data_IF_070709433398
#
_entry.id   IF_070709433398
#
_cell.length_a   1.000
_cell.length_b   1.000
_cell.length_c   1.000
_cell.angle_alpha   90.00
_cell.angle_beta   90.00
_cell.angle_gamma   90.00
#
_symmetry.space_group_name_H-M   'P 1'
#
loop_
_entity.id
_entity.type
_entity.pdbx_description
1 polymer ?
#
# COMPACT_ATOMS: atom_id res chain seq x y z
N UNK A 1 12.56 -41.79 15.34
CA UNK A 1 12.58 -40.78 13.99
C UNK A 1 11.78 -41.01 13.17
N UNK A 2 10.46 -39.96 13.19
CA UNK A 2 9.16 -40.23 12.19
C UNK A 2 8.46 -38.88 12.01
N UNK A 3 8.55 -37.91 12.20
CA UNK A 3 7.16 -36.94 12.02
C UNK A 3 7.28 -35.98 11.43
N UNK A 4 8.89 -35.74 10.44
CA UNK A 4 8.61 -35.00 9.76
C UNK A 4 8.03 -34.53 8.05
N UNK A 5 7.72 -36.22 8.11
CA UNK A 5 6.91 -36.33 6.44
C UNK A 5 5.65 -35.95 6.16
N UNK A 6 4.48 -36.20 7.38
CA UNK A 6 3.08 -35.85 7.77
C UNK A 6 2.16 -34.46 7.58
N UNK A 7 3.26 -33.54 8.29
CA UNK A 7 3.11 -32.12 8.09
C UNK A 7 3.35 -31.65 6.48
N UNK A 8 3.94 -31.98 5.68
CA UNK A 8 3.90 -31.51 4.12
C UNK A 8 2.88 -31.63 3.45
N UNK A 9 2.29 -33.36 4.17
CA UNK A 9 0.81 -33.52 3.13
C UNK A 9 0.01 -32.87 3.65
N UNK A 10 -0.46 -32.36 5.00
CA UNK A 10 -1.75 -31.79 5.08
C UNK A 10 -1.71 -30.28 4.85
N UNK A 11 -0.47 -29.46 4.95
CA UNK A 11 -0.29 -27.96 3.95
C UNK A 11 -0.73 -28.53 2.88
N UNK A 12 -0.36 -29.37 2.12
CA UNK A 12 -0.48 -29.20 0.67
C UNK A 12 -1.99 -29.55 0.57
N UNK A 13 -2.60 -30.81 1.19
CA UNK A 13 -4.36 -30.57 0.93
C UNK A 13 -5.01 -29.19 1.14
N UNK A 14 -4.23 -28.39 2.21
CA UNK A 14 -5.00 -27.25 2.60
C UNK A 14 -4.93 -26.18 1.32
N UNK A 15 -3.25 -26.29 1.02
CA UNK A 15 -2.94 -25.62 -0.55
C UNK A 15 -4.08 -25.84 -1.84
N UNK A 16 -4.42 -26.89 -2.01
CA UNK A 16 -5.01 -27.99 -3.01
C UNK A 16 -6.40 -27.22 -3.06
N UNK A 17 -7.03 -27.30 -1.82
CA UNK A 17 -8.55 -26.85 -1.35
C UNK A 17 -8.65 -25.46 -1.35
N UNK A 18 -7.79 -25.33 -0.96
CA UNK A 18 -7.75 -23.12 -1.42
C UNK A 18 -7.58 -22.82 -2.80
N UNK A 19 -6.95 -23.82 -3.50
CA UNK A 19 -6.94 -23.29 -4.99
C UNK A 19 -8.17 -23.71 -5.43
N UNK A 20 -9.13 -24.87 -5.52
CA UNK A 20 -10.38 -24.90 -5.97
C UNK A 20 -11.68 -23.81 -5.55
N UNK A 21 -11.18 -23.32 -4.57
CA UNK A 21 -12.15 -22.39 -3.75
C UNK A 21 -12.60 -21.31 -5.01
N UNK A 22 -14.00 -20.73 -4.93
CA UNK A 22 -14.08 -19.54 -5.84
C UNK A 22 -13.16 -18.19 -5.35
N UNK A 23 -13.18 -17.44 -6.30
CA UNK A 23 -12.95 -15.88 -5.68
C UNK A 23 -13.24 -15.01 -4.66
N UNK A 24 -14.60 -15.19 -4.49
CA UNK A 24 -15.48 -14.78 -3.27
C UNK A 24 -14.88 -15.27 -2.14
N UNK A 25 -14.78 -16.82 -2.37
CA UNK A 25 -14.32 -17.34 -0.81
C UNK A 25 -12.92 -16.93 -0.81
N UNK A 26 -11.84 -16.79 -1.71
CA UNK A 26 -10.51 -16.74 -1.53
C UNK A 26 -10.42 -15.11 -1.13
N UNK A 27 -10.72 -14.31 -1.28
CA UNK A 27 -10.81 -12.75 -1.26
C UNK A 27 -11.34 -13.08 0.79
N UNK A 28 -12.20 -13.68 1.33
CA UNK A 28 -12.61 -14.18 2.56
C UNK A 28 -11.94 -14.57 3.43
N UNK A 29 -11.28 -15.96 2.95
CA UNK A 29 -10.28 -17.08 3.56
C UNK A 29 -8.95 -15.59 3.77
N UNK A 30 -8.55 -14.69 2.66
CA UNK A 30 -7.65 -14.09 2.97
C UNK A 30 -7.87 -12.97 4.29
N UNK A 31 -8.97 -12.07 3.95
CA UNK A 31 -9.23 -11.28 4.96
C UNK A 31 -9.50 -11.65 6.32
N UNK A 32 -10.09 -13.24 6.37
CA UNK A 32 -10.22 -13.54 7.51
C UNK A 32 -8.59 -13.87 8.44
N UNK A 33 -7.87 -14.14 7.12
CA UNK A 33 -6.51 -14.32 7.84
C UNK A 33 -5.57 -13.04 8.70
N UNK A 34 -6.05 -11.80 7.40
CA UNK A 34 -5.67 -10.90 7.95
C UNK A 34 -5.82 -10.16 9.39
N UNK A 35 -7.08 -10.28 9.86
CA UNK A 35 -8.17 -10.48 10.98
C UNK A 35 -7.36 -10.49 11.63
N UNK A 36 -6.90 -12.30 11.95
CA UNK A 36 -6.42 -13.30 12.86
C UNK A 36 -5.30 -13.12 13.19
N UNK A 37 -4.62 -12.45 11.79
CA UNK A 37 -2.93 -11.56 12.33
C UNK A 37 -2.80 -10.53 12.91
N UNK A 38 -3.52 -9.57 12.78
CA UNK A 38 -3.91 -8.91 13.47
C UNK A 38 -3.94 -8.84 15.07
N UNK A 39 -4.91 -9.70 15.65
CA UNK A 39 -5.66 -10.42 16.80
C UNK A 39 -4.18 -11.07 17.61
N UNK A 40 -3.54 -12.43 16.53
CA UNK A 40 -2.27 -12.61 16.95
C UNK A 40 -1.15 -11.40 17.16
N UNK A 41 -1.11 -10.56 16.53
CA UNK A 41 -0.03 -9.51 17.09
C UNK A 41 -0.06 -8.77 18.28
N UNK A 42 -1.43 -8.44 18.33
CA UNK A 42 -1.77 -7.80 19.46
C UNK A 42 -2.05 -7.86 20.56
N UNK A 43 -2.04 -9.53 20.75
CA UNK A 43 -1.80 -10.99 21.89
C UNK A 43 -0.86 -11.22 22.42
N UNK A 44 0.28 -11.04 21.40
CA UNK A 44 1.83 -11.42 21.29
C UNK A 44 2.75 -10.49 21.53
N UNK A 45 2.99 -9.18 20.85
CA UNK A 45 3.67 -8.46 20.71
C UNK A 45 3.57 -7.20 21.72
N UNK A 46 5.04 -7.33 22.76
CA UNK A 46 5.23 -6.56 23.84
C UNK A 46 5.82 -5.22 23.40
N UNK A 47 6.60 -5.17 22.43
CA UNK A 47 7.04 -4.08 21.54
C UNK A 47 6.70 -3.10 20.71
N UNK A 48 5.49 -2.23 20.27
CA UNK A 48 4.87 -1.73 19.49
C UNK A 48 6.00 -0.89 18.66
N UNK A 49 6.92 -0.37 19.03
CA UNK A 49 7.92 0.29 18.41
C UNK A 49 8.60 -0.22 17.23
N UNK A 50 8.61 -1.75 16.89
CA UNK A 50 9.13 -2.35 16.35
C UNK A 50 8.38 -2.83 14.54
N UNK A 51 7.21 -2.31 14.80
CA UNK A 51 6.28 -2.52 13.71
C UNK A 51 6.45 -1.34 12.97
N UNK A 52 6.57 -0.07 13.77
CA UNK A 52 6.74 1.01 13.26
C UNK A 52 8.25 1.10 12.09
N UNK A 53 9.40 0.11 13.01
CA UNK A 53 10.51 0.56 12.39
C UNK A 53 10.21 -0.22 10.86
N UNK A 54 9.82 -1.29 11.30
CA UNK A 54 9.67 -2.38 10.31
C UNK A 54 9.22 -2.14 9.17
N UNK A 55 8.13 -1.24 9.20
CA UNK A 55 7.00 -0.99 8.06
C UNK A 55 7.70 0.17 7.38
N UNK A 56 8.74 1.41 8.15
CA UNK A 56 9.20 2.26 7.73
C UNK A 56 10.63 1.92 6.64
N UNK A 57 11.08 0.91 7.33
CA UNK A 57 12.35 0.20 6.53
C UNK A 57 11.76 -0.51 5.19
N UNK A 58 10.81 -1.17 5.59
CA UNK A 58 10.31 -2.01 3.82
C UNK A 58 9.70 -0.67 3.16
N UNK A 59 8.88 0.24 3.75
CA UNK A 59 9.11 1.47 2.64
C UNK A 59 10.48 1.60 2.20
N UNK A 60 10.84 1.99 2.71
CA UNK A 60 12.32 2.73 2.14
C UNK A 60 13.18 2.02 0.92
N UNK A 61 12.78 0.55 1.33
CA UNK A 61 13.25 -0.13 0.65
C UNK A 61 12.60 -0.33 -0.92
N UNK A 62 11.05 -0.58 -0.80
CA UNK A 62 10.79 -0.60 -1.78
C UNK A 62 10.83 0.89 -2.86
N UNK A 63 10.63 1.69 -1.97
CA UNK A 63 11.54 3.10 -2.77
C UNK A 63 12.93 2.80 -3.29
N UNK A 64 13.61 2.56 -2.76
CA UNK A 64 15.27 2.20 -3.62
C UNK A 64 15.25 1.80 -4.65
N UNK A 65 14.17 0.19 -4.32
CA UNK A 65 13.78 -0.86 -5.28
C UNK A 65 13.21 -0.06 -6.56
N UNK A 66 12.39 0.47 -6.36
CA UNK A 66 11.34 1.55 -7.59
C UNK A 66 12.65 2.27 -8.33
N UNK A 67 13.36 2.54 -7.36
CA UNK A 67 14.59 3.70 -7.99
C UNK A 67 15.89 3.06 -9.06
N UNK A 68 16.13 1.58 -8.30
CA UNK A 68 16.77 0.84 -9.34
C UNK A 68 16.18 0.75 -10.46
N UNK A 69 15.01 0.40 -10.63
CA UNK A 69 14.68 0.00 -11.91
C UNK A 69 14.34 1.18 -13.01
N UNK A 70 13.75 2.36 -12.08
CA UNK A 70 13.70 3.36 -13.18
C UNK A 70 15.03 3.70 -13.67
N UNK A 71 16.02 3.73 -12.46
CA UNK A 71 17.44 4.59 -13.02
C UNK A 71 18.27 3.51 -14.01
N UNK A 72 18.34 1.99 -13.64
CA UNK A 72 19.21 1.19 -14.03
C UNK A 72 18.51 0.38 -15.88
N UNK A 73 17.57 -0.08 -14.84
CA UNK A 73 16.86 -0.81 -15.89
C UNK A 73 15.64 0.27 -17.21
N UNK A 74 16.10 1.08 -16.89
CA UNK A 74 15.19 2.42 -17.90
C UNK A 74 14.02 1.72 -18.13
N UNK A 75 13.15 1.46 -17.60
CA UNK A 75 12.05 0.79 -17.96
C UNK A 75 10.73 1.07 -16.33
N UNK A 76 9.51 1.43 -16.85
CA UNK A 76 8.26 1.51 -16.06
C UNK A 76 7.29 0.89 -16.49
N UNK A 77 7.49 -0.70 -17.42
CA UNK A 77 6.86 -1.66 -17.54
C UNK A 77 6.48 -1.81 -16.17
N UNK A 78 4.92 -2.28 -16.01
CA UNK A 78 4.25 -3.17 -14.84
C UNK A 78 3.71 -1.97 -13.75
N UNK A 79 4.38 -0.36 -13.83
CA UNK A 79 3.94 0.57 -13.21
C UNK A 79 2.32 1.46 -13.43
N UNK A 80 1.64 1.01 -12.52
CA UNK A 80 0.58 2.26 -12.57
C UNK A 80 0.70 3.47 -12.30
N UNK A 81 0.71 4.90 -13.32
CA UNK A 81 1.32 6.25 -13.29
C UNK A 81 -0.40 6.55 -12.38
N UNK A 82 -1.41 5.48 -12.48
CA UNK A 82 -2.81 6.39 -11.53
C UNK A 82 -2.49 6.21 -10.05
N UNK A 83 -2.04 4.77 -9.67
CA UNK A 83 -1.52 4.07 -8.89
C UNK A 83 -0.61 5.70 -7.19
N UNK A 84 0.72 5.96 -8.73
CA UNK A 84 1.55 6.87 -8.03
C UNK A 84 0.82 8.62 -8.15
N UNK A 85 0.17 8.90 -8.58
CA UNK A 85 -0.79 9.54 -8.46
C UNK A 85 -1.77 9.72 -7.59
N UNK A 86 -2.65 8.86 -7.37
CA UNK A 86 -3.18 8.68 -5.92
C UNK A 86 -2.56 8.69 -5.15
N UNK A 87 -1.08 8.25 -4.95
CA UNK A 87 -0.49 8.65 -3.30
C UNK A 87 -0.06 9.80 -3.53
N UNK A 88 0.96 10.51 -4.84
CA UNK A 88 1.01 12.04 -4.88
C UNK A 88 0.05 12.99 -3.68
N UNK A 89 -1.33 12.65 -3.92
CA UNK A 89 -2.59 13.18 -3.70
C UNK A 89 -2.74 12.87 -2.46
N UNK A 90 -3.00 11.78 -1.55
CA UNK A 90 -2.94 12.02 0.02
C UNK A 90 -1.56 12.09 0.39
N UNK A 91 -0.65 12.21 -0.31
CA UNK A 91 0.63 12.18 0.55
C UNK A 91 1.17 13.98 0.22
N UNK A 92 0.33 14.35 -0.77
CA UNK A 92 0.44 16.28 -0.47
C UNK A 92 -0.69 17.20 0.98
N UNK A 93 -1.50 15.88 0.65
CA UNK A 93 -2.57 16.34 1.88
C UNK A 93 -2.34 16.00 3.47
N UNK A 94 -1.55 14.80 3.46
CA UNK A 94 -1.08 14.72 4.95
C UNK A 94 0.12 15.15 5.03
N UNK A 95 1.43 15.65 4.24
CA UNK A 95 2.37 17.11 4.43
C UNK A 95 1.78 18.14 4.83
N UNK A 96 0.61 18.90 4.17
CA UNK A 96 0.04 20.06 4.57
C UNK A 96 -0.39 19.92 6.01
N UNK A 97 -1.57 18.58 6.08
CA UNK A 97 -1.87 18.61 7.73
C UNK A 97 -0.64 18.40 8.97
N UNK A 98 0.31 17.85 8.04
CA UNK A 98 1.38 17.36 9.57
C UNK A 98 2.03 18.98 9.79
N UNK A 99 2.29 19.28 8.75
CA UNK A 99 2.96 20.55 8.66
C UNK A 99 2.32 21.74 10.16
N UNK A 100 1.00 21.52 9.56
CA UNK A 100 0.21 22.54 10.49
C UNK A 100 -0.54 21.82 12.24
N UNK A 101 0.10 20.42 12.49
CA UNK A 101 -0.17 19.47 13.31
C UNK A 101 0.49 19.32 14.59
N UNK A 102 1.65 18.87 13.73
CA UNK A 102 2.79 18.44 14.69
C UNK A 102 4.28 18.47 14.33
N UNK A 103 4.76 18.82 12.87
CA UNK A 103 5.98 19.72 11.93
C UNK A 103 6.78 18.45 12.90
N UNK A 104 6.97 17.12 13.01
CA UNK A 104 8.23 16.08 13.65
C UNK A 104 8.79 15.63 12.26
N UNK A 105 9.35 14.32 12.65
CA UNK A 105 9.84 13.54 11.65
C UNK A 105 9.34 12.81 10.71
N UNK A 106 7.84 12.23 11.38
CA UNK A 106 6.94 11.94 10.02
C UNK A 106 6.40 12.47 9.33
N UNK A 107 6.13 13.97 9.30
CA UNK A 107 6.46 15.13 8.25
C UNK A 107 7.33 15.38 7.35
N UNK A 108 8.34 15.17 7.94
CA UNK A 108 9.95 14.74 7.08
C UNK A 108 9.95 13.66 5.66
N UNK A 109 9.39 12.27 6.70
CA UNK A 109 9.52 11.18 6.04
C UNK A 109 8.56 11.64 4.87
N UNK A 110 7.00 12.05 5.21
CA UNK A 110 6.44 11.97 4.31
C UNK A 110 6.26 12.97 2.98
N UNK A 111 7.30 14.40 3.23
CA UNK A 111 7.76 15.11 2.52
C UNK A 111 8.83 14.09 1.56
N UNK A 112 9.86 13.67 2.04
CA UNK A 112 10.69 12.82 1.43
C UNK A 112 10.13 12.03 0.49
N UNK A 113 8.91 11.02 0.75
CA UNK A 113 7.91 10.06 0.15
C UNK A 113 7.45 11.15 -0.90
N UNK A 114 7.12 11.72 -0.87
CA UNK A 114 5.94 12.62 -1.29
C UNK A 114 7.04 13.00 -2.84
N UNK A 115 8.24 13.98 -2.30
CA UNK A 115 9.42 14.19 -3.60
C UNK A 115 9.69 13.01 -4.38
N UNK A 116 10.13 11.87 -3.91
CA UNK A 116 10.05 10.28 -4.42
C UNK A 116 9.02 9.87 -5.17
N UNK A 117 7.93 9.97 -4.84
CA UNK A 117 6.67 9.73 -5.61
C UNK A 117 6.34 10.66 -7.05
N UNK A 118 6.43 12.08 -6.87
CA UNK A 118 6.97 13.28 -7.89
C UNK A 118 7.94 12.80 -8.63
N UNK A 119 9.02 12.35 -8.37
CA UNK A 119 9.92 12.03 -9.61
C UNK A 119 9.85 10.76 -10.21
N UNK A 120 9.19 9.76 -9.62
CA UNK A 120 9.09 8.22 -10.33
C UNK A 120 7.63 9.05 -11.50
N UNK A 121 6.68 9.98 -11.18
CA UNK A 121 5.59 10.10 -11.72
C UNK A 121 6.57 10.82 -12.67
N UNK A 122 7.30 11.96 -12.80
CA UNK A 122 8.08 12.53 -13.96
C UNK A 122 8.76 11.85 -14.63
N UNK A 123 9.37 10.73 -14.18
CA UNK A 123 9.85 9.17 -15.21
C UNK A 123 9.00 8.59 -16.13
N UNK A 124 7.72 8.48 -15.28
CA UNK A 124 6.63 7.83 -16.34
C UNK A 124 6.36 8.63 -17.45
N UNK A 125 6.00 9.91 -16.68
CA UNK A 125 5.44 11.33 -17.95
C UNK A 125 6.40 11.51 -18.80
N UNK A 126 7.82 11.57 -19.02
CA UNK A 126 8.46 12.42 -19.33
C UNK A 126 9.49 11.45 -20.02
N UNK A 127 10.15 10.73 -19.13
CA UNK A 127 11.48 10.14 -19.23
C UNK A 127 11.59 8.73 -19.94
N UNK A 128 10.54 8.14 -19.67
CA UNK A 128 10.31 6.48 -19.78
C UNK A 128 8.62 6.19 -19.95
N UNK A 129 8.03 6.91 -20.90
CA UNK A 129 6.72 7.07 -21.63
C UNK A 129 6.14 6.36 -22.81
N UNK A 130 7.68 5.61 -23.16
CA UNK A 130 7.45 4.77 -24.11
C UNK A 130 7.31 3.25 -23.32
N UNK A 131 7.49 3.12 -22.62
CA UNK A 131 7.74 1.93 -21.59
C UNK A 131 6.70 1.78 -20.66
N UNK A 132 5.45 2.49 -20.86
CA UNK A 132 4.29 3.32 -20.06
C UNK A 132 3.03 2.35 -20.93
N UNK A 133 2.43 1.31 -20.28
CA UNK A 133 1.45 0.96 -21.05
C UNK A 133 0.09 1.08 -20.44
N UNK A 134 -0.63 2.28 -21.21
CA UNK A 134 -1.92 2.83 -20.89
C UNK A 134 -2.87 1.69 -20.67
N UNK A 135 -2.84 0.89 -21.47
CA UNK A 135 -4.34 -0.11 -22.09
C UNK A 135 -4.12 -0.68 -20.76
N UNK A 136 -3.34 -1.16 -19.56
CA UNK A 136 -3.41 -1.86 -18.57
C UNK A 136 -3.62 -1.06 -17.71
N UNK A 137 -3.52 0.33 -17.35
CA UNK A 137 -3.65 1.33 -16.19
C UNK A 137 -4.75 1.96 -16.60
N UNK A 138 -6.03 1.30 -17.03
CA UNK A 138 -7.28 1.73 -17.60
C UNK A 138 -7.91 2.37 -16.19
N UNK A 139 -7.72 1.80 -14.57
CA UNK A 139 -8.46 2.65 -13.57
C UNK A 139 -8.77 3.47 -13.35
N UNK A 140 -10.43 4.05 -13.42
CA UNK A 140 -10.57 5.46 -12.91
C UNK A 140 -10.12 6.03 -11.68
N UNK A 141 -9.27 7.18 -11.46
CA UNK A 141 -8.84 7.53 -10.09
C UNK A 141 -9.92 7.75 -9.25
N UNK A 142 -10.97 8.56 -9.94
CA UNK A 142 -12.49 8.94 -9.14
C UNK A 142 -12.97 8.21 -8.41
N UNK A 143 -13.10 6.70 -8.78
CA UNK A 143 -13.85 5.67 -8.05
C UNK A 143 -13.11 5.89 -6.52
N UNK A 144 -11.83 6.01 -6.83
CA UNK A 144 -11.25 6.07 -4.93
C UNK A 144 -11.23 7.59 -4.57
N UNK A 145 -11.44 8.42 -4.75
CA UNK A 145 -10.73 9.86 -4.48
C UNK A 145 -12.28 10.29 -4.01
N UNK A 146 -13.55 10.14 -4.69
CA UNK A 146 -14.73 10.71 -4.73
C UNK A 146 -15.44 9.70 -3.64
N UNK A 147 -14.80 9.02 -3.74
CA UNK A 147 -15.84 7.57 -2.24
C UNK A 147 -15.26 7.89 -0.90
N UNK A 148 -13.40 8.48 -0.78
CA UNK A 148 -12.39 9.00 0.15
C UNK A 148 -13.22 10.26 0.83
N UNK A 149 -13.08 11.27 -0.52
CA UNK A 149 -14.03 12.48 0.08
C UNK A 149 -15.05 12.50 0.79
N UNK A 150 -15.92 11.38 0.43
CA UNK A 150 -17.74 11.27 1.26
C UNK A 150 -17.25 10.98 2.59
N UNK A 151 -16.81 9.72 2.84
CA UNK A 151 -16.19 9.15 3.78
C UNK A 151 -15.61 9.96 4.66
N UNK A 152 -15.23 11.20 4.19
CA UNK A 152 -13.91 11.92 5.15
C UNK A 152 -14.98 12.89 5.79
N UNK A 153 -15.71 13.59 5.02
CA UNK A 153 -16.74 14.48 5.42
C UNK A 153 -18.06 14.04 6.36
N UNK A 154 -18.31 12.58 6.09
CA UNK A 154 -19.29 12.06 7.30
C UNK A 154 -18.39 10.91 8.82
N UNK A 155 -17.46 10.84 7.95
CA UNK A 155 -16.15 10.30 9.47
C UNK A 155 -15.36 10.59 9.09
N UNK A 156 -14.66 12.01 10.31
CA UNK A 156 -13.80 11.79 10.99
C UNK A 156 -13.88 12.40 12.03
N UNK A 157 -12.13 11.90 12.77
CA UNK A 157 -12.24 12.01 14.15
C UNK A 157 -12.82 13.46 14.31
N UNK A 158 -13.20 13.69 15.75
CA UNK A 158 -13.56 15.17 16.52
C UNK A 158 -12.29 15.18 17.40
N UNK A 159 -11.54 16.08 17.32
CA UNK A 159 -10.47 16.40 17.90
C UNK A 159 -10.35 17.78 18.02
N UNK A 160 -9.51 18.59 18.75
CA UNK A 160 -9.42 20.34 18.99
C UNK A 160 -9.45 21.30 17.84
N UNK A 161 -8.59 20.66 17.06
CA UNK A 161 -8.40 21.35 15.21
C UNK A 161 -9.71 21.86 14.53
N UNK A 162 -9.70 22.78 13.62
CA UNK A 162 -10.62 22.57 12.72
C UNK A 162 -11.35 21.87 12.11
N UNK A 163 -12.56 22.33 12.03
CA UNK A 163 -13.30 20.79 11.33
C UNK A 163 -12.53 20.24 9.74
N UNK A 164 -12.12 21.11 9.10
CA UNK A 164 -11.34 21.19 8.11
C UNK A 164 -10.46 20.44 7.81
N UNK A 165 -9.37 20.39 8.52
CA UNK A 165 -8.08 19.82 8.90
C UNK A 165 -8.25 18.12 9.38
N UNK A 166 -9.45 18.06 10.12
CA UNK A 166 -9.98 16.72 10.30
C UNK A 166 -10.38 15.52 9.08
N UNK A 167 -11.22 16.35 8.31
CA UNK A 167 -11.92 16.14 7.36
C UNK A 167 -10.52 15.48 6.11
N UNK A 168 -9.33 16.91 6.29
CA UNK A 168 -8.12 16.54 5.06
C UNK A 168 -7.57 15.37 5.66
N UNK A 169 -6.91 15.24 6.80
CA UNK A 169 -6.69 13.80 7.53
C UNK A 169 -7.04 12.74 7.13
N UNK A 170 -8.78 12.48 7.44
CA UNK A 170 -9.47 11.16 7.23
C UNK A 170 -9.15 10.93 5.98
N UNK A 171 -9.39 11.98 4.76
CA UNK A 171 -9.12 11.82 3.58
C UNK A 171 -7.82 11.39 3.19
N UNK A 172 -6.97 11.58 3.72
CA UNK A 172 -5.74 11.38 3.09
C UNK A 172 -5.45 9.34 3.93
N UNK A 173 -6.12 9.57 4.94
CA UNK A 173 -5.93 8.28 5.70
C UNK A 173 -6.80 7.32 4.66
N UNK A 174 -7.79 7.41 4.18
CA UNK A 174 -8.65 7.10 3.56
C UNK A 174 -8.26 6.59 2.12
N UNK A 175 -7.59 7.62 1.53
CA UNK A 175 -7.20 7.66 0.15
C UNK A 175 -5.69 7.10 0.04
N UNK A 176 -4.96 6.97 1.28
CA UNK A 176 -3.70 5.54 1.44
C UNK A 176 -3.91 4.61 1.44
N UNK A 177 -5.41 3.84 2.00
CA UNK A 177 -5.40 2.38 2.37
C UNK A 177 -6.13 1.81 0.72
N UNK A 178 -6.40 3.20 0.10
CA UNK A 178 -6.83 2.58 -1.35
C UNK A 178 -6.38 2.70 -2.51
N UNK A 179 -5.06 3.41 -2.33
CA UNK A 179 -4.02 4.06 -3.24
C UNK A 179 -3.43 3.35 -4.55
N UNK A 180 -3.64 1.81 -3.65
CA UNK A 180 -2.83 0.64 -4.61
C UNK A 180 -3.46 -0.16 -5.77
N UNK A 181 -5.04 0.46 -5.36
CA UNK A 181 -5.93 -0.33 -6.51
C UNK A 181 -5.62 -0.24 -7.54
N UNK A 182 -5.33 1.01 -8.56
CA UNK A 182 -4.95 0.90 -10.38
C UNK A 182 -3.75 0.06 -10.10
N UNK A 183 -2.64 -0.02 -9.36
CA UNK A 183 -1.74 -0.82 -9.93
C UNK A 183 -2.17 -2.50 -9.66
N UNK A 184 -2.63 -2.93 -8.68
CA UNK A 184 -3.48 -4.14 -8.01
C UNK A 184 -4.12 -4.62 -9.87
N UNK A 185 -5.15 -3.24 -10.74
CA UNK A 185 -5.68 -4.07 -11.23
C UNK A 185 -5.14 -3.94 -12.61
N UNK A 186 -3.69 -2.88 -12.76
CA UNK A 186 -2.73 -2.96 -13.87
C UNK A 186 -2.08 -4.56 -14.22
N UNK A 187 -2.21 -5.08 -12.74
CA UNK A 187 -0.89 -6.41 -12.55
C UNK A 187 -2.39 -7.76 -13.19
N UNK A 188 -3.61 -7.58 -12.83
CA UNK A 188 -4.76 -8.22 -13.06
C UNK A 188 -5.16 -8.36 -14.97
N UNK A 189 -4.86 -7.38 -15.54
CA UNK A 189 -4.84 -7.25 -16.45
C UNK A 189 -3.55 -7.49 -17.16
N UNK A 190 -2.51 -7.39 -16.93
CA UNK A 190 -1.45 -7.61 -17.51
C UNK A 190 -1.10 -9.54 -17.78
N UNK A 191 -1.35 -10.05 -19.03
CA UNK A 191 -0.96 -11.37 -18.86
C UNK A 191 0.36 -12.10 -18.09
N UNK A 192 1.26 -11.57 -18.29
CA UNK A 192 2.27 -11.52 -17.53
C UNK A 192 3.20 -10.52 -16.62
N UNK A 193 2.90 -10.77 -15.13
CA UNK A 193 3.45 -9.78 -14.24
C UNK A 193 5.35 -10.03 -14.01
N UNK A 194 5.97 -9.09 -14.19
CA UNK A 194 7.06 -9.02 -13.76
C UNK A 194 7.56 -9.10 -12.60
N UNK A 195 8.64 -10.65 -12.24
CA UNK A 195 8.73 -11.09 -10.28
C UNK A 195 9.31 -9.52 -9.86
N UNK A 196 10.23 -9.18 -10.13
CA UNK A 196 10.04 -7.42 -10.06
C UNK A 196 8.97 -6.12 -9.05
N UNK A 197 8.15 -6.18 -9.97
CA UNK A 197 6.66 -5.44 -10.14
C UNK A 197 6.23 -6.35 -8.62
N UNK A 198 5.78 -7.51 -8.94
CA UNK A 198 5.06 -8.56 -7.77
C UNK A 198 5.21 -8.46 -6.45
N UNK A 199 7.15 -8.46 -6.46
CA UNK A 199 7.49 -8.05 -5.15
C UNK A 199 7.63 -6.90 -4.32
N UNK A 200 7.63 -5.80 -4.94
CA UNK A 200 7.50 -4.59 -5.02
C UNK A 200 6.27 -3.82 -4.32
N UNK A 201 5.19 -4.44 -5.35
CA UNK A 201 3.78 -4.10 -4.67
C UNK A 201 3.50 -4.89 -3.43
N UNK A 202 3.91 -6.02 -3.48
CA UNK A 202 3.76 -7.05 -2.37
C UNK A 202 4.80 -6.68 -0.81
N UNK A 203 5.49 -5.75 -1.22
CA UNK A 203 6.70 -5.53 0.00
C UNK A 203 5.80 -4.04 0.11
N UNK A 204 5.39 -3.25 -0.45
CA UNK A 204 4.56 -1.88 -0.40
C UNK A 204 3.38 -2.77 0.73
N UNK A 205 2.72 -3.50 0.36
CA UNK A 205 1.42 -3.98 0.84
C UNK A 205 1.56 -4.27 2.10
N UNK A 206 3.25 -4.59 2.40
CA UNK A 206 3.74 -5.46 3.85
C UNK A 206 3.86 -4.27 4.54
N UNK A 207 4.72 -3.60 4.52
CA UNK A 207 4.63 -2.34 5.09
C UNK A 207 3.46 -1.43 5.02
N UNK A 208 2.30 -1.10 4.40
CA UNK A 208 1.21 -0.83 4.85
C UNK A 208 0.70 -1.80 5.69
N UNK A 209 0.57 -2.84 5.84
CA UNK A 209 0.00 -3.63 6.94
C UNK A 209 0.51 -3.34 8.46
N UNK A 210 2.14 -3.53 8.57
CA UNK A 210 2.44 -3.24 9.33
C UNK A 210 2.18 -1.69 10.25
N UNK A 211 2.49 -0.64 9.49
CA UNK A 211 1.48 0.26 9.98
C UNK A 211 0.55 0.60 10.37
N UNK A 212 -0.54 -0.36 9.69
CA UNK A 212 -2.00 -0.28 10.09
C UNK A 212 -1.82 -1.26 11.53
N UNK A 213 -1.12 -1.74 11.76
CA UNK A 213 -1.20 -3.08 12.88
C UNK A 213 -0.48 -1.99 14.02
N UNK A 214 0.97 -1.06 14.11
CA UNK A 214 1.09 -0.60 14.63
C UNK A 214 0.12 0.51 15.35
N UNK A 215 -0.59 1.14 14.45
CA UNK A 215 -1.73 1.61 14.97
C UNK A 215 -3.07 1.33 15.86
N UNK A 216 -3.09 0.19 15.40
CA UNK A 216 -4.23 -0.95 16.37
C UNK A 216 -3.86 -1.09 17.21
N UNK A 217 -2.49 -1.52 17.79
CA UNK A 217 -2.07 -2.03 18.58
C UNK A 217 -0.91 -0.81 20.16
N UNK A 218 -1.21 0.17 18.97
CA UNK A 218 -1.27 1.39 20.28
C UNK A 218 -1.89 1.78 21.52
#
# INVERSE_FOLDING_TARGET
MGSKRDSNSAVKKVFEWIRKQSKKMKILLAVMAMLFSLVALKLTAKYHNHFFVASESIHAAGILVLIYKLTTKKTCSGLSLKSQELTAIYLAVRVVCSFNLEGDIHTLLDFATFLFTAWVIFMIRFKLKSTYIKELDNFPIYYMVVPCAILAMLINPRTAHIYFSHVLWAFCVYLEAVSVMPQLRMMQNAKMIEPFTAHYVFALGMARFLACAHWIIQ
#
